data_IF_695536682649
#
_entry.id   IF_695536682649
#
_cell.length_a   1.000
_cell.length_b   1.000
_cell.length_c   1.000
_cell.angle_alpha   90.00
_cell.angle_beta   90.00
_cell.angle_gamma   90.00
#
_symmetry.space_group_name_H-M   'P 1'
#
loop_
_entity.id
_entity.type
_entity.pdbx_description
1 polymer ?
#
# COMPACT_ATOMS: atom_id res chain seq x y z
N UNK A 1 -20.00 -42.33 82.16
CA UNK A 1 -21.23 -42.36 80.95
C UNK A 1 -20.90 -40.96 80.55
N UNK A 2 -20.34 -41.26 78.89
CA UNK A 2 -19.51 -40.15 78.24
C UNK A 2 -20.78 -40.21 77.30
N UNK A 3 -21.62 -38.80 77.26
CA UNK A 3 -22.24 -38.73 76.27
C UNK A 3 -21.14 -38.33 74.44
N UNK A 4 -22.23 -38.43 73.66
CA UNK A 4 -21.58 -38.56 72.48
C UNK A 4 -22.56 -36.94 72.35
N UNK A 5 -21.45 -36.70 71.26
CA UNK A 5 -21.60 -34.98 70.66
C UNK A 5 -22.57 -34.91 69.70
N UNK A 6 -23.09 -35.03 69.59
CA UNK A 6 -24.34 -34.30 68.22
C UNK A 6 -23.88 -33.52 67.25
N UNK A 7 -23.76 -34.27 66.56
CA UNK A 7 -23.19 -32.53 65.43
C UNK A 7 -24.04 -32.02 64.92
N UNK A 8 -23.95 -30.82 64.83
CA UNK A 8 -24.94 -29.32 64.44
C UNK A 8 -24.66 -29.94 62.71
N UNK A 9 -25.88 -30.61 61.86
CA UNK A 9 -26.39 -30.61 60.80
C UNK A 9 -26.04 -29.18 60.26
N UNK A 10 -24.95 -29.08 59.57
CA UNK A 10 -25.01 -27.50 58.79
C UNK A 10 -26.05 -28.35 57.40
N UNK A 11 -27.18 -27.18 56.82
CA UNK A 11 -27.27 -27.26 56.02
C UNK A 11 -26.46 -27.79 54.69
N UNK A 12 -26.69 -28.02 53.87
CA UNK A 12 -25.56 -28.18 52.65
C UNK A 12 -26.04 -26.86 51.60
N UNK A 13 -24.44 -26.15 51.51
CA UNK A 13 -25.00 -25.42 50.71
C UNK A 13 -25.19 -25.19 49.15
N UNK A 14 -26.01 -23.76 49.46
CA UNK A 14 -27.06 -24.07 48.29
C UNK A 14 -26.16 -23.73 46.84
N UNK A 15 -26.26 -24.62 45.92
CA UNK A 15 -25.71 -24.60 44.98
C UNK A 15 -25.98 -23.43 44.23
N UNK A 16 -24.65 -22.67 43.61
CA UNK A 16 -24.32 -21.70 42.95
C UNK A 16 -26.09 -21.57 41.95
N UNK A 17 -26.27 -22.71 41.31
CA UNK A 17 -27.66 -22.65 40.58
C UNK A 17 -29.12 -22.41 41.32
N UNK A 18 -29.10 -22.54 42.60
CA UNK A 18 -30.04 -22.31 43.22
C UNK A 18 -30.36 -21.03 43.52
N UNK A 19 -29.18 -20.22 43.97
CA UNK A 19 -29.50 -18.80 44.09
C UNK A 19 -29.30 -17.54 42.74
N UNK A 20 -29.02 -18.22 41.55
CA UNK A 20 -29.16 -17.14 40.75
C UNK A 20 -30.47 -17.98 39.74
N UNK A 21 -30.85 -19.05 40.00
CA UNK A 21 -31.99 -19.61 39.20
C UNK A 21 -33.42 -19.05 39.66
N UNK A 22 -33.35 -18.12 40.78
CA UNK A 22 -34.78 -17.52 41.27
C UNK A 22 -35.40 -17.11 40.48
N UNK A 23 -34.91 -16.03 39.56
CA UNK A 23 -35.69 -14.87 38.74
C UNK A 23 -35.23 -15.24 37.27
N UNK A 24 -34.88 -16.46 36.86
CA UNK A 24 -35.21 -16.75 35.24
C UNK A 24 -33.82 -15.91 34.60
N UNK A 25 -33.08 -15.06 34.94
CA UNK A 25 -32.18 -14.18 34.70
C UNK A 25 -31.21 -14.65 33.40
N UNK A 26 -30.61 -15.82 33.80
CA UNK A 26 -30.22 -16.35 32.76
C UNK A 26 -30.30 -16.75 31.63
N UNK A 27 -31.82 -17.63 31.33
CA UNK A 27 -32.01 -17.96 30.43
C UNK A 27 -33.05 -16.37 29.94
N UNK A 28 -33.22 -15.30 30.66
CA UNK A 28 -33.80 -14.28 30.23
C UNK A 28 -32.96 -13.56 29.35
N UNK A 29 -31.59 -13.04 29.77
CA UNK A 29 -30.33 -12.64 29.22
C UNK A 29 -30.01 -13.60 28.30
N UNK A 30 -30.14 -14.76 27.91
CA UNK A 30 -29.94 -15.72 27.14
C UNK A 30 -30.67 -15.35 25.47
N UNK A 31 -31.64 -15.05 26.04
CA UNK A 31 -32.62 -14.62 24.76
C UNK A 31 -32.72 -13.46 24.24
N UNK A 32 -32.70 -12.19 25.15
CA UNK A 32 -32.12 -10.78 24.67
C UNK A 32 -30.93 -10.79 23.86
N UNK A 33 -29.95 -11.31 24.67
CA UNK A 33 -28.88 -11.60 23.94
C UNK A 33 -28.83 -12.35 22.42
N UNK A 34 -29.47 -13.39 22.38
CA UNK A 34 -29.50 -13.26 20.80
C UNK A 34 -30.42 -12.76 20.12
N UNK A 35 -31.61 -12.49 20.73
CA UNK A 35 -32.50 -11.46 20.03
C UNK A 35 -31.56 -10.37 19.25
N UNK A 36 -31.03 -9.22 20.14
CA UNK A 36 -29.77 -8.01 19.95
C UNK A 36 -28.63 -8.85 18.89
N UNK A 37 -28.24 -9.45 18.66
CA UNK A 37 -26.99 -10.42 17.61
C UNK A 37 -28.24 -10.33 16.59
N UNK A 38 -28.99 -11.61 16.30
CA UNK A 38 -30.09 -10.84 15.49
C UNK A 38 -30.35 -10.40 14.53
N UNK A 39 -30.88 -9.24 15.36
CA UNK A 39 -31.41 -7.60 15.03
C UNK A 39 -30.36 -6.83 14.30
N UNK A 40 -28.81 -7.20 14.46
CA UNK A 40 -27.60 -6.56 14.16
C UNK A 40 -27.56 -7.29 12.94
N UNK A 41 -27.44 -8.74 12.81
CA UNK A 41 -27.46 -9.48 11.56
C UNK A 41 -27.99 -9.25 10.34
N UNK A 42 -29.77 -9.03 10.84
CA UNK A 42 -30.65 -8.64 10.27
C UNK A 42 -30.25 -7.44 9.44
N UNK A 43 -30.58 -6.49 10.09
CA UNK A 43 -29.79 -5.05 9.93
C UNK A 43 -28.15 -4.97 8.31
N UNK A 44 -27.10 -5.90 8.89
CA UNK A 44 -26.54 -5.94 7.71
C UNK A 44 -27.18 -6.49 6.54
N UNK A 45 -27.42 -7.53 6.91
CA UNK A 45 -28.55 -8.03 5.44
C UNK A 45 -29.40 -7.51 4.86
N UNK A 46 -30.00 -6.64 5.29
CA UNK A 46 -30.70 -5.73 4.67
C UNK A 46 -30.44 -4.51 4.39
N UNK A 47 -29.24 -3.73 5.05
CA UNK A 47 -28.29 -2.73 4.08
C UNK A 47 -27.78 -3.30 3.03
N UNK A 48 -26.92 -4.13 3.56
CA UNK A 48 -26.51 -5.11 2.10
C UNK A 48 -27.08 -5.00 0.93
N UNK A 49 -28.19 -5.87 1.40
CA UNK A 49 -29.66 -6.10 -0.05
C UNK A 49 -29.71 -4.59 -0.97
N UNK A 50 -30.17 -3.77 0.42
CA UNK A 50 -30.21 -2.19 -0.04
C UNK A 50 -29.44 -0.95 -0.91
N UNK A 51 -28.12 -1.74 -0.72
CA UNK A 51 -27.12 -0.82 -1.47
C UNK A 51 -26.88 -1.52 -2.96
N UNK A 52 -27.18 -2.70 -2.78
CA UNK A 52 -26.97 -3.53 -3.99
C UNK A 52 -28.09 -2.82 -5.23
N UNK A 53 -29.31 -2.78 -4.84
CA UNK A 53 -30.77 -2.09 -5.25
C UNK A 53 -30.64 -0.54 -5.56
N UNK A 54 -29.76 0.47 -4.75
CA UNK A 54 -29.10 1.56 -4.75
C UNK A 54 -28.23 1.46 -5.87
N UNK A 55 -27.14 0.95 -6.13
CA UNK A 55 -25.77 1.34 -6.88
C UNK A 55 -26.65 1.11 -8.40
N UNK A 56 -27.66 -0.03 -8.88
CA UNK A 56 -28.58 -0.37 -10.16
C UNK A 56 -29.07 0.64 -10.24
N UNK A 57 -29.90 1.17 -9.30
CA UNK A 57 -30.66 3.00 -10.14
C UNK A 57 -29.40 3.68 -10.24
N UNK A 58 -28.50 3.74 -9.77
CA UNK A 58 -27.25 5.06 -10.09
C UNK A 58 -26.70 4.39 -11.73
N UNK A 59 -26.84 3.29 -11.74
CA UNK A 59 -26.14 2.46 -13.45
C UNK A 59 -27.17 2.92 -14.26
N UNK A 60 -28.48 3.18 -14.39
CA UNK A 60 -29.57 3.42 -15.04
C UNK A 60 -29.76 4.77 -15.56
N UNK A 61 -29.05 5.82 -14.80
CA UNK A 61 -29.01 7.42 -14.86
C UNK A 61 -28.38 7.69 -16.02
N UNK A 62 -28.90 8.37 -17.16
CA UNK A 62 -28.05 9.49 -18.17
C UNK A 62 -27.12 9.62 -17.24
N UNK A 63 -25.69 9.81 -17.97
CA UNK A 63 -24.55 10.44 -17.15
C UNK A 63 -24.66 11.74 -17.58
N UNK A 64 -24.80 12.25 -16.40
CA UNK A 64 -25.22 14.23 -16.35
C UNK A 64 -23.54 14.48 -16.79
N UNK A 65 -24.00 15.05 -18.19
CA UNK A 65 -22.92 15.89 -19.12
C UNK A 65 -22.74 17.53 -18.26
N UNK A 66 -22.14 17.25 -17.44
CA UNK A 66 -21.76 18.74 -16.50
C UNK A 66 -21.16 19.55 -17.52
N UNK A 67 -22.11 20.53 -18.69
CA UNK A 67 -21.23 21.56 -19.71
C UNK A 67 -20.36 22.73 -18.16
N UNK A 68 -19.32 22.07 -18.22
CA UNK A 68 -18.11 23.26 -17.60
C UNK A 68 -18.40 24.12 -19.16
N UNK A 69 -19.11 25.24 -18.74
CA UNK A 69 -18.89 26.56 -19.29
C UNK A 69 -17.52 27.21 -18.54
N UNK A 70 -16.21 26.71 -19.47
CA UNK A 70 -15.30 27.45 -19.25
C UNK A 70 -15.61 29.20 -19.61
N UNK A 71 -16.31 29.95 -18.76
CA UNK A 71 -16.14 31.09 -18.57
C UNK A 71 -15.02 31.58 -18.67
N UNK A 72 -14.58 31.89 -20.00
CA UNK A 72 -13.22 32.42 -20.28
C UNK A 72 -13.32 33.65 -20.37
N UNK A 73 -12.63 34.16 -19.04
CA UNK A 73 -12.64 35.28 -19.09
C UNK A 73 -11.01 36.16 -19.71
N UNK A 74 -11.14 36.06 -20.97
CA UNK A 74 -10.50 35.66 -21.62
C UNK A 74 -9.68 37.38 -21.72
N UNK A 75 -8.40 37.81 -21.21
CA UNK A 75 -7.44 38.97 -21.46
C UNK A 75 -7.01 38.58 -22.51
N UNK A 76 -7.06 38.98 -23.66
CA UNK A 76 -6.31 39.26 -24.89
C UNK A 76 -5.20 38.22 -25.57
N UNK A 77 -6.42 37.22 -26.41
CA UNK A 77 -6.01 37.12 -27.45
C UNK A 77 -6.83 36.58 -28.46
N UNK A 78 -6.97 38.07 -29.59
CA UNK A 78 -7.81 38.14 -31.00
C UNK A 78 -7.26 37.00 -31.66
N UNK A 79 -7.73 36.12 -31.61
CA UNK A 79 -8.24 34.68 -32.66
C UNK A 79 -8.83 35.25 -33.73
N UNK A 80 -9.03 35.90 -34.98
CA UNK A 80 -9.74 36.05 -35.57
C UNK A 80 -10.67 34.75 -35.96
N UNK A 81 -11.51 34.90 -36.12
CA UNK A 81 -12.86 33.91 -36.16
C UNK A 81 -12.93 33.45 -38.25
N UNK A 82 -12.14 32.26 -38.00
CA UNK A 82 -12.32 31.77 -39.59
C UNK A 82 -13.30 31.14 -39.21
N UNK A 83 -14.50 30.91 -40.49
CA UNK A 83 -15.90 30.58 -40.82
C UNK A 83 -15.21 28.90 -40.99
N UNK A 84 -16.29 28.18 -39.72
CA UNK A 84 -15.76 26.86 -40.05
C UNK A 84 -16.13 26.12 -41.25
N UNK A 85 -15.34 25.49 -42.63
CA UNK A 85 -15.51 24.93 -43.39
C UNK A 85 -14.58 24.91 -44.64
N UNK A 86 -13.94 26.20 -44.74
CA UNK A 86 -12.56 26.20 -46.11
C UNK A 86 -11.27 25.71 -45.69
N UNK A 87 -10.63 24.90 -46.48
CA UNK A 87 -9.46 24.37 -46.54
C UNK A 87 -8.47 25.98 -46.11
N UNK A 88 -7.89 26.51 -45.22
CA UNK A 88 -6.88 27.50 -45.44
C UNK A 88 -5.91 27.64 -46.68
N UNK A 89 -6.09 28.81 -47.37
CA UNK A 89 -5.13 29.16 -48.70
C UNK A 89 -3.46 29.09 -48.09
N UNK A 90 -2.29 27.91 -48.66
CA UNK A 90 -1.71 28.31 -48.64
C UNK A 90 -0.10 29.60 -48.34
N UNK A 91 -0.40 30.38 -48.85
CA UNK A 91 -0.43 31.68 -48.94
C UNK A 91 -0.74 32.62 -47.54
N UNK A 92 -1.19 32.19 -46.61
CA UNK A 92 -1.63 33.03 -45.60
C UNK A 92 -0.34 33.38 -44.83
N UNK A 93 0.56 32.90 -45.09
CA UNK A 93 2.09 33.05 -44.16
C UNK A 93 2.72 33.38 -45.34
N UNK A 94 2.61 34.32 -45.85
CA UNK A 94 3.85 35.24 -47.05
C UNK A 94 5.31 35.46 -46.35
N UNK A 95 5.93 35.44 -46.90
CA UNK A 95 7.70 35.69 -46.74
C UNK A 95 8.30 36.66 -45.58
N UNK A 96 6.98 37.66 -44.74
CA UNK A 96 7.70 38.94 -44.29
C UNK A 96 7.46 38.23 -42.90
N UNK A 97 7.31 37.36 -42.14
CA UNK A 97 7.20 36.81 -40.87
C UNK A 97 8.66 36.66 -40.88
N UNK A 98 9.26 37.62 -40.11
CA UNK A 98 10.53 38.19 -39.38
C UNK A 98 9.99 37.78 -38.31
N UNK A 99 9.66 37.25 -37.48
CA UNK A 99 9.88 37.34 -35.86
C UNK A 99 11.55 37.75 -35.41
N UNK A 100 11.75 39.10 -35.54
CA UNK A 100 12.28 39.79 -35.48
C UNK A 100 12.28 39.99 -33.46
N UNK A 101 13.73 38.91 -33.16
CA UNK A 101 13.66 39.27 -31.89
C UNK A 101 14.56 40.63 -31.46
N UNK A 102 14.34 40.94 -30.96
CA UNK A 102 15.23 42.20 -30.49
C UNK A 102 16.25 41.62 -29.54
N UNK A 103 17.32 41.76 -29.32
CA UNK A 103 18.04 41.53 -28.58
C UNK A 103 18.04 42.59 -27.20
N UNK A 104 17.58 41.89 -26.22
CA UNK A 104 17.61 42.88 -25.08
C UNK A 104 19.01 42.92 -24.54
N UNK A 105 19.67 44.12 -24.64
CA UNK A 105 20.82 44.25 -24.23
C UNK A 105 20.95 45.08 -22.52
N UNK A 106 20.42 44.24 -21.86
CA UNK A 106 20.66 44.70 -20.36
C UNK A 106 21.84 43.70 -19.85
N UNK A 107 22.60 44.19 -20.08
CA UNK A 107 23.84 43.64 -19.07
C UNK A 107 24.09 44.09 -18.21
N UNK A 108 23.71 43.14 -16.94
CA UNK A 108 23.74 43.88 -15.29
C UNK A 108 24.95 44.43 -14.72
N UNK A 109 25.12 45.50 -14.28
CA UNK A 109 26.67 45.62 -13.85
C UNK A 109 27.17 44.76 -12.82
N UNK A 110 28.47 44.11 -12.91
CA UNK A 110 28.78 43.72 -12.02
C UNK A 110 28.74 44.32 -10.57
N UNK A 111 28.59 43.81 -9.53
CA UNK A 111 28.04 44.01 -8.01
C UNK A 111 29.16 44.60 -7.60
N UNK A 112 28.53 45.91 -7.27
CA UNK A 112 29.43 46.69 -6.35
C UNK A 112 30.06 46.58 -4.86
N UNK A 113 31.52 45.96 -4.88
CA UNK A 113 32.19 45.67 -3.64
C UNK A 113 31.63 46.30 -2.43
N UNK A 114 30.32 46.33 -1.81
CA UNK A 114 29.74 46.52 -0.73
C UNK A 114 30.66 46.05 0.45
N UNK A 115 31.03 46.55 1.59
CA UNK A 115 31.22 46.26 2.93
C UNK A 115 30.12 45.43 3.91
N UNK A 116 31.05 44.23 3.95
CA UNK A 116 29.89 42.99 4.59
C UNK A 116 28.62 43.77 5.39
N UNK A 117 27.21 43.70 5.16
CA UNK A 117 26.25 44.35 6.09
C UNK A 117 26.31 43.84 7.14
N UNK A 118 26.41 43.86 8.58
CA UNK A 118 26.83 43.78 10.07
C UNK A 118 24.90 43.00 10.17
N UNK A 119 25.20 41.74 10.16
CA UNK A 119 24.00 40.86 10.16
C UNK A 119 23.10 41.12 11.21
N UNK A 120 22.08 42.43 11.07
CA UNK A 120 20.78 42.15 12.54
C UNK A 120 20.67 41.06 12.36
N UNK A 121 20.50 40.60 13.70
CA UNK A 121 20.13 39.09 14.14
C UNK A 121 18.77 39.60 14.00
N UNK A 122 17.75 39.15 13.41
CA UNK A 122 16.15 39.96 13.08
C UNK A 122 15.52 38.34 13.82
N UNK A 123 14.48 39.24 14.79
CA UNK A 123 13.70 38.08 15.90
C UNK A 123 13.49 37.02 15.27
N UNK A 124 12.91 35.78 15.46
CA UNK A 124 12.44 35.02 15.05
C UNK A 124 11.05 34.79 13.84
N UNK A 125 10.98 34.99 12.92
CA UNK A 125 9.69 34.88 12.16
C UNK A 125 8.76 34.10 12.81
N UNK A 126 7.93 34.26 13.42
CA UNK A 126 6.76 33.26 14.14
C UNK A 126 5.97 33.34 12.65
N UNK A 127 6.31 32.27 12.14
CA UNK A 127 5.21 32.48 10.86
C UNK A 127 3.45 31.17 10.56
N UNK A 128 3.49 31.55 12.34
CA UNK A 128 1.86 31.36 12.81
C UNK A 128 1.30 30.07 11.55
N UNK A 129 2.09 29.31 11.53
CA UNK A 129 1.47 28.07 10.39
C UNK A 129 0.87 26.98 11.63
N UNK A 130 -0.11 26.82 11.22
CA UNK A 130 -1.24 25.64 12.37
C UNK A 130 -0.56 24.75 12.60
N UNK A 131 -0.53 24.67 13.52
CA UNK A 131 0.09 22.96 13.72
C UNK A 131 -0.55 22.07 13.78
N UNK A 132 -0.45 21.38 12.77
CA UNK A 132 -1.08 19.80 12.33
C UNK A 132 -0.81 18.89 13.25
N UNK A 133 -2.13 18.89 13.67
CA UNK A 133 -2.05 17.68 14.71
C UNK A 133 -1.97 16.49 14.42
N UNK A 134 -0.68 15.48 14.18
CA UNK A 134 -0.50 14.37 13.72
C UNK A 134 -1.53 13.32 14.52
N UNK A 135 -2.32 13.57 15.85
CA UNK A 135 -3.58 13.06 16.50
C UNK A 135 -4.52 12.73 15.89
N UNK A 136 -5.20 13.40 15.22
CA UNK A 136 -6.57 13.45 14.17
C UNK A 136 -6.45 12.26 13.34
N UNK A 137 -7.22 10.63 14.29
CA UNK A 137 -7.70 9.72 13.10
C UNK A 137 -8.18 10.22 11.53
N UNK A 138 -7.60 9.96 10.44
CA UNK A 138 -8.56 10.21 9.15
C UNK A 138 -9.73 10.16 9.38
N UNK A 139 -10.08 11.22 9.08
CA UNK A 139 -11.71 11.14 9.10
C UNK A 139 -13.01 10.78 8.33
N UNK A 140 -12.09 10.22 7.25
CA UNK A 140 -13.07 9.37 5.71
C UNK A 140 -12.42 7.89 6.07
N UNK A 141 -13.02 6.90 6.97
CA UNK A 141 -13.11 5.42 7.06
C UNK A 141 -13.56 4.38 5.51
N UNK A 142 -13.79 5.49 4.42
CA UNK A 142 -14.17 5.29 3.41
C UNK A 142 -12.71 4.81 2.00
N UNK A 143 -12.17 5.41 2.71
CA UNK A 143 -11.13 6.13 1.48
C UNK A 143 -9.75 4.95 2.22
N UNK A 144 -9.81 4.72 3.59
CA UNK A 144 -8.98 3.65 4.50
C UNK A 144 -9.33 1.93 3.75
N UNK A 145 -10.29 1.91 3.94
CA UNK A 145 -11.08 0.72 3.04
C UNK A 145 -11.18 0.63 1.66
N UNK A 146 -10.95 1.77 1.09
CA UNK A 146 -10.23 1.17 -0.57
C UNK A 146 -8.99 1.57 -0.69
N UNK A 147 -8.29 1.92 -0.09
CA UNK A 147 -6.86 1.92 -0.22
C UNK A 147 -6.07 0.42 0.46
N UNK A 148 -7.26 -0.31 1.72
CA UNK A 148 -6.43 -1.52 2.05
C UNK A 148 -7.24 -2.79 0.40
N UNK A 149 -8.46 -2.28 0.12
CA UNK A 149 -9.08 -3.25 -1.40
C UNK A 149 -7.70 -2.82 -2.00
N UNK A 150 -7.55 -1.66 -2.27
CA UNK A 150 -6.54 -1.53 -4.00
C UNK A 150 -5.02 -2.64 -3.52
N UNK A 151 -4.84 -2.48 -2.26
CA UNK A 151 -3.30 -3.02 -1.81
C UNK A 151 -3.39 -4.92 -1.62
N UNK A 152 -4.48 -5.17 -1.34
CA UNK A 152 -5.25 -6.34 -1.83
C UNK A 152 -5.40 -7.11 -3.13
N UNK A 153 -5.82 -5.99 -4.24
CA UNK A 153 -6.08 -6.40 -5.19
C UNK A 153 -4.77 -5.88 -6.18
N UNK A 154 -3.43 -5.51 -5.24
CA UNK A 154 -2.32 -5.16 -6.13
C UNK A 154 -1.71 -6.68 -5.77
N UNK A 155 -1.72 -7.61 -4.50
CA UNK A 155 -1.08 -8.23 -3.47
C UNK A 155 -2.00 -9.33 -4.54
N UNK A 156 -3.36 -9.57 -5.07
CA UNK A 156 -3.84 -10.65 -5.78
C UNK A 156 -2.91 -10.69 -7.07
N UNK A 157 -3.21 -9.78 -7.94
CA UNK A 157 -2.16 -9.44 -9.51
C UNK A 157 -0.58 -9.63 -9.05
N UNK A 158 -0.43 -9.52 -8.11
CA UNK A 158 1.66 -9.96 -7.85
C UNK A 158 0.96 -11.56 -7.76
N UNK A 159 0.76 -12.10 -6.76
CA UNK A 159 0.38 -13.34 -6.74
C UNK A 159 0.10 -14.34 -8.28
N UNK A 160 -1.52 -13.99 -8.84
CA UNK A 160 -1.60 -14.45 -9.96
C UNK A 160 -0.54 -14.41 -10.88
N UNK A 161 0.62 -12.91 -11.24
CA UNK A 161 1.61 -13.16 -11.80
C UNK A 161 2.70 -14.18 -11.72
N UNK A 162 2.94 -14.40 -10.16
CA UNK A 162 3.66 -15.09 -10.13
C UNK A 162 3.75 -16.72 -10.20
N UNK A 163 2.03 -16.65 -10.45
CA UNK A 163 1.60 -18.36 -10.44
C UNK A 163 1.66 -18.38 -12.42
N UNK A 164 2.25 -17.35 -13.13
CA UNK A 164 1.95 -17.65 -14.33
C UNK A 164 2.97 -18.99 -14.66
N UNK A 165 2.38 -20.14 -14.89
CA UNK A 165 3.13 -21.72 -15.46
C UNK A 165 4.00 -20.72 -16.67
N UNK A 166 5.31 -21.32 -16.16
CA UNK A 166 6.50 -20.80 -17.47
C UNK A 166 5.87 -21.18 -18.25
N UNK A 167 6.35 -20.46 -19.60
CA UNK A 167 5.85 -20.41 -21.45
C UNK A 167 6.01 -22.23 -21.62
N UNK A 168 5.41 -22.80 -21.72
CA UNK A 168 4.75 -24.13 -22.08
C UNK A 168 5.73 -23.98 -23.48
N UNK A 169 7.45 -24.23 -23.36
CA UNK A 169 7.92 -24.95 -23.97
C UNK A 169 7.28 -25.91 -24.46
N UNK A 170 7.33 -25.98 -25.77
CA UNK A 170 6.45 -27.30 -26.58
C UNK A 170 7.15 -28.62 -26.01
N UNK A 171 6.34 -30.05 -25.63
CA UNK A 171 6.97 -30.79 -25.65
C UNK A 171 8.01 -31.83 -26.55
N UNK A 172 9.71 -31.89 -26.27
CA UNK A 172 9.87 -32.83 -26.81
C UNK A 172 9.38 -34.29 -26.81
N UNK A 173 9.52 -35.14 -28.17
CA UNK A 173 8.66 -35.81 -28.41
C UNK A 173 8.52 -37.27 -27.38
N UNK A 174 7.06 -37.60 -26.99
CA UNK A 174 6.52 -38.79 -26.83
C UNK A 174 7.44 -39.96 -26.56
N UNK A 175 7.93 -39.89 -25.35
CA UNK A 175 8.08 -41.20 -24.79
C UNK A 175 6.69 -41.71 -24.35
N UNK A 176 6.65 -42.95 -24.65
CA UNK A 176 5.63 -43.74 -24.37
C UNK A 176 5.59 -44.80 -23.17
N UNK A 177 4.92 -45.00 -22.61
CA UNK A 177 4.56 -46.17 -21.83
C UNK A 177 4.66 -45.86 -20.16
N UNK A 178 3.66 -45.49 -19.17
CA UNK A 178 3.56 -47.01 -18.66
C UNK A 178 2.26 -46.07 -17.60
N UNK A 179 1.44 -47.58 -17.33
CA UNK A 179 -0.12 -47.74 -17.25
C UNK A 179 0.21 -48.26 -15.28
N UNK A 180 0.26 -47.12 -14.79
CA UNK A 180 -0.43 -47.01 -13.62
C UNK A 180 -0.36 -46.42 -11.96
N UNK A 181 -1.82 -47.18 -11.60
CA UNK A 181 -2.43 -47.00 -9.84
C UNK A 181 -2.19 -45.75 -9.45
N UNK A 182 -3.67 -46.15 -8.80
CA UNK A 182 -4.46 -44.43 -8.23
C UNK A 182 -4.02 -44.19 -7.10
N UNK A 183 -3.42 -42.64 -6.92
CA UNK A 183 -3.39 -42.09 -5.89
C UNK A 183 -4.29 -41.98 -4.72
N UNK A 184 -4.11 -42.31 -3.96
CA UNK A 184 -5.46 -42.18 -2.44
C UNK A 184 -4.97 -40.69 -1.99
N UNK A 185 -6.32 -39.78 -1.73
CA UNK A 185 -6.21 -38.69 -1.29
C UNK A 185 -5.49 -38.03 0.31
N UNK A 186 -4.20 -37.17 0.41
CA UNK A 186 -3.49 -37.00 0.71
C UNK A 186 -4.42 -36.26 1.73
N UNK A 187 -4.18 -36.54 3.60
CA UNK A 187 -5.07 -36.29 3.85
C UNK A 187 -4.23 -34.88 4.84
N UNK A 188 -5.30 -33.87 4.68
CA UNK A 188 -4.77 -32.55 5.36
C UNK A 188 -4.02 -32.76 6.79
N UNK A 189 -2.71 -31.71 6.88
CA UNK A 189 -1.74 -31.54 7.96
C UNK A 189 -2.68 -30.84 8.86
N UNK A 190 -3.56 -31.58 10.15
CA UNK A 190 -4.27 -30.92 10.85
C UNK A 190 -3.33 -30.15 11.87
N UNK A 191 -3.72 -29.09 12.25
CA UNK A 191 -2.51 -28.43 13.84
C UNK A 191 -2.65 -29.33 14.73
N UNK A 192 -1.57 -28.88 15.34
CA UNK A 192 -1.52 -29.18 17.08
C UNK A 192 -2.14 -27.94 17.77
N UNK A 193 -3.28 -28.72 18.56
CA UNK A 193 -3.93 -27.61 19.49
C UNK A 193 -3.63 -28.02 20.61
N UNK A 194 -2.81 -27.83 21.30
CA UNK A 194 -2.48 -28.10 22.85
C UNK A 194 -3.81 -27.26 23.66
N UNK A 195 -4.85 -27.69 23.32
CA UNK A 195 -6.08 -27.84 24.39
C UNK A 195 -7.02 -28.76 24.64
N UNK A 196 -7.65 -29.25 25.31
CA UNK A 196 -8.46 -30.07 26.27
C UNK A 196 -9.81 -29.74 26.20
N UNK A 197 -10.24 -29.65 24.58
CA UNK A 197 -10.96 -29.80 23.87
C UNK A 197 -12.04 -30.42 23.42
N UNK A 198 -12.67 -31.34 24.03
CA UNK A 198 -14.09 -33.02 23.64
C UNK A 198 -14.90 -31.81 22.48
N UNK A 199 -14.26 -31.11 21.51
CA UNK A 199 -15.43 -30.92 20.63
C UNK A 199 -15.90 -31.94 19.88
N UNK A 200 -16.92 -32.78 19.81
CA UNK A 200 -17.28 -33.65 18.79
C UNK A 200 -18.40 -33.14 17.69
N UNK A 201 -18.22 -32.07 17.77
CA UNK A 201 -19.33 -31.22 16.93
C UNK A 201 -18.61 -30.48 15.83
N UNK A 202 -19.17 -30.91 14.30
CA UNK A 202 -19.22 -30.19 13.47
C UNK A 202 -19.86 -28.56 13.66
N UNK A 203 -19.00 -27.81 13.85
CA UNK A 203 -19.32 -26.36 14.15
C UNK A 203 -18.00 -25.72 13.68
N UNK A 204 -18.25 -24.20 13.26
CA UNK A 204 -17.23 -23.24 12.90
C UNK A 204 -16.85 -23.07 13.89
N UNK A 205 -15.42 -23.79 14.48
CA UNK A 205 -14.93 -22.71 15.30
C UNK A 205 -14.37 -22.02 15.33
N UNK A 206 -14.32 -20.08 16.18
CA UNK A 206 -14.70 -19.15 16.04
C UNK A 206 -13.55 -19.05 16.71
N UNK A 207 -12.58 -19.12 15.71
CA UNK A 207 -10.96 -19.01 15.84
C UNK A 207 -10.78 -17.31 15.50
N UNK A 208 -9.88 -16.23 16.35
CA UNK A 208 -9.41 -15.44 16.02
C UNK A 208 -8.73 -15.51 14.94
N UNK A 209 -9.20 -14.74 13.70
CA UNK A 209 -9.03 -15.08 12.43
C UNK A 209 -7.93 -14.17 11.97
N UNK A 210 -6.40 -14.93 13.01
CA UNK A 210 -5.33 -14.15 11.79
C UNK A 210 -5.53 -14.75 10.74
N UNK A 211 -5.43 -14.43 9.50
CA UNK A 211 -5.06 -14.93 8.00
C UNK A 211 -4.47 -16.36 8.36
N UNK A 212 -4.98 -17.44 7.84
CA UNK A 212 -4.77 -18.94 7.73
C UNK A 212 -3.30 -18.63 8.00
N UNK A 213 -2.61 -19.38 8.77
CA UNK A 213 -1.63 -19.10 9.41
C UNK A 213 -0.19 -19.16 8.55
N UNK A 214 0.11 -19.51 7.44
CA UNK A 214 1.45 -19.26 6.96
C UNK A 214 2.34 -18.39 7.54
N UNK A 215 3.76 -18.35 8.21
CA UNK A 215 4.38 -17.96 9.43
C UNK A 215 4.65 -16.47 8.12
N UNK A 216 4.74 -15.15 8.36
CA UNK A 216 5.39 -14.35 7.76
C UNK A 216 7.14 -14.65 6.94
N UNK A 217 7.35 -14.52 5.96
CA UNK A 217 8.47 -14.68 5.33
C UNK A 217 9.35 -13.99 6.15
N UNK A 218 10.94 -13.69 5.82
CA UNK A 218 11.75 -12.79 6.26
C UNK A 218 11.57 -11.51 5.48
N UNK A 219 11.36 -12.16 4.13
CA UNK A 219 11.09 -10.35 3.17
C UNK A 219 9.57 -9.68 4.14
N UNK A 220 8.55 -10.47 3.89
CA UNK A 220 7.66 -9.97 4.56
C UNK A 220 7.83 -9.02 5.94
N UNK A 221 8.19 -9.22 6.63
CA UNK A 221 9.25 -9.19 8.16
C UNK A 221 9.69 -7.73 7.90
N UNK A 222 10.84 -7.53 7.17
CA UNK A 222 11.58 -6.35 6.28
C UNK A 222 10.61 -5.52 5.99
N UNK A 223 9.81 -5.93 5.08
CA UNK A 223 8.95 -5.05 4.28
C UNK A 223 8.03 -4.14 4.96
N UNK A 224 7.06 -5.02 6.52
CA UNK A 224 6.52 -4.09 7.26
C UNK A 224 7.31 -3.55 8.20
N UNK A 225 8.56 -3.74 8.60
CA UNK A 225 9.68 -3.43 9.70
C UNK A 225 10.01 -1.48 9.19
N UNK A 226 10.64 -1.88 7.75
CA UNK A 226 11.77 -1.33 7.14
C UNK A 226 10.97 -0.13 6.71
N UNK A 227 10.84 1.37 6.95
CA UNK A 227 10.78 2.02 6.57
C UNK A 227 12.05 3.25 5.81
N UNK A 228 11.12 4.26 4.36
CA UNK A 228 11.93 4.88 4.27
C UNK A 228 12.02 6.72 3.59
N UNK A 229 12.12 7.47 4.07
CA UNK A 229 11.84 8.72 3.53
C UNK A 229 11.77 9.11 2.25
N UNK A 230 10.43 8.74 1.39
CA UNK A 230 10.74 9.01 -0.09
C UNK A 230 9.77 10.08 -0.22
N UNK A 231 9.86 11.35 0.71
CA UNK A 231 8.93 12.59 0.41
C UNK A 231 9.98 13.46 -0.43
N UNK A 232 9.49 13.86 -1.07
CA UNK A 232 10.35 14.96 -2.34
C UNK A 232 9.24 15.27 -3.58
N UNK A 233 9.85 16.10 -3.93
CA UNK A 233 9.77 16.23 -5.21
C UNK A 233 9.41 15.33 -6.67
N UNK A 234 9.15 14.82 -7.30
CA UNK A 234 8.96 13.25 -8.31
C UNK A 234 10.31 12.97 -8.58
N UNK A 235 11.24 14.20 -9.09
CA UNK A 235 12.31 13.86 -9.51
C UNK A 235 13.29 13.25 -8.36
N UNK A 236 13.57 13.83 -7.05
CA UNK A 236 13.78 13.42 -6.23
C UNK A 236 13.97 12.25 -5.57
N UNK A 237 12.60 12.12 -5.51
CA UNK A 237 11.76 10.41 -5.53
C UNK A 237 12.45 9.28 -6.41
N UNK A 238 12.83 9.88 -7.59
CA UNK A 238 13.33 8.83 -8.75
C UNK A 238 14.77 8.75 -8.21
N UNK A 239 15.53 9.70 -7.97
CA UNK A 239 17.30 9.58 -7.59
C UNK A 239 17.25 8.86 -6.15
N UNK A 240 16.84 8.99 -5.12
CA UNK A 240 16.30 8.14 -4.21
C UNK A 240 16.04 6.81 -4.36
N UNK A 241 15.88 6.53 -5.13
CA UNK A 241 15.16 4.91 -5.56
C UNK A 241 16.06 4.38 -6.69
N UNK A 242 16.81 5.14 -7.33
CA UNK A 242 17.88 5.30 -8.11
C UNK A 242 19.12 4.67 -7.42
N UNK A 243 19.47 5.79 -6.27
CA UNK A 243 20.63 5.63 -5.66
C UNK A 243 20.34 4.49 -4.28
N UNK A 244 19.48 4.26 -3.50
CA UNK A 244 19.01 2.77 -3.44
C UNK A 244 19.33 1.68 -3.98
N UNK A 245 19.20 1.69 -5.66
CA UNK A 245 19.25 0.72 -6.32
C UNK A 245 17.54 -0.41 -6.50
N UNK A 246 16.61 1.10 -6.33
CA UNK A 246 15.60 -0.23 -6.50
C UNK A 246 15.39 -0.27 -7.72
N UNK A 247 14.94 -2.34 -8.10
CA UNK A 247 14.05 -1.71 -9.04
C UNK A 247 12.84 -1.90 -8.94
N UNK A 248 12.15 -1.21 -10.67
CA UNK A 248 10.43 -0.72 -10.07
C UNK A 248 10.11 -1.51 -11.18
N UNK A 249 9.17 -2.16 -10.54
CA UNK A 249 7.99 -2.57 -11.47
C UNK A 249 6.15 -2.26 -11.42
N UNK A 250 6.23 -2.12 -12.96
CA UNK A 250 4.78 -1.36 -12.89
C UNK A 250 3.86 -2.81 -13.72
N UNK A 251 2.47 -2.98 -13.51
CA UNK A 251 1.58 -3.64 -13.80
C UNK A 251 1.47 -3.26 -15.72
N UNK A 252 1.71 -4.12 -16.79
CA UNK A 252 1.48 -3.73 -18.11
C UNK A 252 -0.29 -3.48 -18.04
N UNK A 253 -0.70 -2.26 -18.72
CA UNK A 253 -2.01 -1.25 -18.44
C UNK A 253 -2.73 -2.27 -19.50
N UNK A 254 -2.15 -3.51 -20.33
CA UNK A 254 -2.69 -4.12 -21.38
C UNK A 254 -2.68 -5.56 -20.93
N UNK A 255 -2.36 -5.61 -19.60
CA UNK A 255 -2.74 -6.70 -18.74
C UNK A 255 -1.91 -7.94 -19.44
N UNK A 256 -1.35 -9.06 -18.79
CA UNK A 256 -0.88 -10.03 -18.34
C UNK A 256 0.69 -9.61 -18.44
N UNK A 257 1.45 -8.98 -17.34
CA UNK A 257 2.94 -9.01 -16.73
C UNK A 257 2.73 -7.72 -16.41
N UNK A 258 4.40 -7.59 -16.22
CA UNK A 258 4.88 -6.45 -15.49
C UNK A 258 6.08 -5.94 -16.21
N UNK A 259 5.75 -4.55 -16.19
CA UNK A 259 7.07 -3.94 -16.61
C UNK A 259 7.98 -3.50 -15.58
N UNK A 260 9.40 -3.74 -15.88
CA UNK A 260 10.38 -3.90 -14.91
C UNK A 260 11.42 -3.06 -15.84
N UNK A 261 12.19 -2.24 -14.60
CA UNK A 261 12.60 -1.11 -14.79
C UNK A 261 13.99 -1.33 -13.39
N UNK A 262 15.14 -1.42 -14.23
CA UNK A 262 15.96 -1.79 -13.26
C UNK A 262 16.78 -0.34 -12.85
N UNK A 263 17.34 0.17 -14.03
CA UNK A 263 18.16 1.78 -14.67
C UNK A 263 17.26 2.70 -14.51
N UNK A 264 16.71 3.69 -13.34
CA UNK A 264 16.29 4.45 -12.78
C UNK A 264 16.71 6.35 -13.38
N UNK A 265 18.20 6.00 -13.67
CA UNK A 265 18.73 6.83 -14.19
C UNK A 265 18.88 6.75 -15.77
N UNK A 266 18.12 6.31 -16.27
CA UNK A 266 17.58 6.28 -17.83
C UNK A 266 16.59 7.05 -17.88
N UNK A 267 16.68 7.94 -18.54
CA UNK A 267 15.22 9.10 -19.36
C UNK A 267 15.31 9.02 -21.10
N UNK A 268 14.59 8.08 -21.89
CA UNK A 268 13.57 7.73 -21.25
C UNK A 268 13.81 6.49 -20.27
N UNK A 269 12.82 5.63 -19.68
CA UNK A 269 13.28 4.33 -19.02
C UNK A 269 13.56 3.33 -19.88
N UNK A 270 14.27 2.40 -19.53
CA UNK A 270 14.62 1.27 -20.47
C UNK A 270 13.22 0.11 -19.95
N UNK A 271 11.90 -0.34 -20.13
CA UNK A 271 11.10 -0.96 -19.63
C UNK A 271 10.85 -2.65 -20.60
N UNK A 272 11.85 -3.23 -19.52
CA UNK A 272 11.73 -4.66 -19.88
C UNK A 272 10.12 -5.27 -19.34
N UNK A 273 9.82 -6.36 -20.84
CA UNK A 273 8.50 -7.25 -20.03
C UNK A 273 9.15 -8.17 -19.02
N UNK A 274 9.05 -8.36 -18.03
CA UNK A 274 9.53 -9.30 -17.09
C UNK A 274 8.58 -9.97 -16.34
N UNK A 275 8.65 -11.15 -15.82
CA UNK A 275 7.74 -11.78 -14.91
C UNK A 275 8.81 -11.70 -13.15
N UNK A 276 7.69 -11.10 -12.09
CA UNK A 276 8.15 -11.22 -11.04
C UNK A 276 8.96 -12.14 -10.33
N UNK A 277 9.36 -13.72 -10.78
CA UNK A 277 9.66 -14.68 -10.32
C UNK A 277 11.10 -14.68 -9.84
N UNK A 278 11.89 -14.22 -10.83
CA UNK A 278 12.91 -13.38 -10.77
C UNK A 278 12.97 -13.18 -8.99
N UNK A 279 12.23 -12.01 -8.60
CA UNK A 279 12.35 -11.84 -7.95
C UNK A 279 11.50 -11.92 -6.37
N UNK A 280 11.25 -13.77 -6.17
CA UNK A 280 10.59 -14.21 -5.03
C UNK A 280 11.33 -13.50 -4.10
N UNK A 281 12.43 -13.63 -3.86
CA UNK A 281 13.28 -13.35 -2.43
C UNK A 281 13.60 -12.23 -2.26
N UNK A 282 13.07 -11.04 -2.47
CA UNK A 282 13.59 -9.35 -2.74
C UNK A 282 12.24 -8.69 -1.53
N UNK A 283 12.59 -8.37 -1.21
CA UNK A 283 12.04 -7.19 -0.24
C UNK A 283 10.62 -6.18 -1.14
N UNK A 284 9.47 -6.38 -1.23
CA UNK A 284 8.54 -5.79 -2.04
C UNK A 284 7.61 -4.49 -1.04
N UNK A 285 7.70 -3.24 -1.59
CA UNK A 285 6.68 -2.29 -1.34
C UNK A 285 5.57 -1.84 -2.38
N UNK A 286 4.58 -1.93 -1.91
CA UNK A 286 4.02 -1.55 -3.10
C UNK A 286 3.40 0.33 -2.54
N UNK A 287 3.47 1.24 -3.90
CA UNK A 287 3.25 2.74 -3.84
C UNK A 287 1.71 2.50 -4.44
N UNK A 288 0.45 3.19 -4.06
CA UNK A 288 -0.42 3.46 -4.46
C UNK A 288 -1.34 4.37 -4.24
N UNK A 289 -0.09 5.67 -4.12
CA UNK A 289 -0.65 7.26 -4.03
C UNK A 289 -0.14 7.60 -5.20
N UNK A 290 -1.50 8.09 -5.81
CA UNK A 290 -1.40 8.95 -7.13
C UNK A 290 -0.57 9.70 -7.35
N UNK A 291 -0.85 10.88 -6.73
CA UNK A 291 0.35 11.34 -7.01
C UNK A 291 1.56 11.08 -7.41
N UNK A 292 2.00 10.32 -6.15
CA UNK A 292 3.11 9.67 -6.50
C UNK A 292 3.71 9.05 -7.86
N UNK A 293 2.73 8.06 -7.90
CA UNK A 293 2.99 7.45 -9.31
C UNK A 293 3.03 8.08 -10.49
N UNK A 294 1.97 9.07 -10.59
CA UNK A 294 1.40 9.97 -11.66
C UNK A 294 3.26 10.37 -11.67
N UNK A 295 4.13 10.77 -10.66
CA UNK A 295 5.25 11.77 -10.63
C UNK A 295 6.56 11.37 -11.32
N UNK A 296 6.19 9.78 -10.45
CA UNK A 296 7.45 8.58 -10.71
C UNK A 296 6.97 8.27 -12.45
N UNK A 297 5.70 8.06 -13.00
CA UNK A 297 5.82 7.87 -14.47
C UNK A 297 5.92 8.88 -15.40
N UNK A 298 5.59 10.15 -15.10
CA UNK A 298 5.95 11.28 -15.28
C UNK A 298 7.97 11.40 -15.72
N UNK A 299 8.32 11.41 -14.44
CA UNK A 299 9.80 11.42 -14.52
C UNK A 299 10.87 9.97 -15.23
N UNK A 300 10.11 9.37 -15.30
CA UNK A 300 10.81 7.94 -16.07
C UNK A 300 10.49 8.02 -17.68
N UNK A 301 9.39 9.37 -17.90
CA UNK A 301 8.58 8.98 -19.55
C UNK A 301 7.68 8.01 -19.75
N UNK A 302 7.13 7.39 -19.13
CA UNK A 302 6.17 6.47 -19.44
C UNK A 302 5.00 6.60 -20.41
N UNK A 303 4.72 6.19 -20.92
CA UNK A 303 3.82 6.50 -21.86
C UNK A 303 1.88 6.42 -21.19
N UNK A 304 2.19 5.88 -20.09
CA UNK A 304 0.84 5.34 -19.19
C UNK A 304 1.14 5.97 -17.74
N UNK A 305 -0.06 5.71 -17.16
CA UNK A 305 0.20 6.15 -16.05
C UNK A 305 -0.43 4.97 -14.93
N UNK A 306 0.79 4.02 -14.23
CA UNK A 306 0.13 3.19 -13.71
C UNK A 306 -0.55 2.97 -12.21
N UNK A 307 -1.68 2.22 -12.07
CA UNK A 307 -2.58 2.34 -11.33
C UNK A 307 -1.71 2.10 -9.34
N UNK A 308 -0.61 1.25 -9.81
CA UNK A 308 0.51 1.24 -8.39
C UNK A 308 2.06 1.04 -9.32
N UNK A 309 2.59 0.96 -8.04
CA UNK A 309 3.78 1.04 -8.21
C UNK A 309 4.72 -0.47 -7.44
N UNK A 310 5.54 -1.61 -7.83
CA UNK A 310 6.11 -2.41 -6.93
C UNK A 310 7.27 -1.59 -7.11
N UNK A 311 7.85 -1.83 -5.64
CA UNK A 311 9.85 -1.49 -5.58
C UNK A 311 10.13 -3.07 -5.48
N UNK A 312 11.30 -3.38 -5.88
CA UNK A 312 11.83 -4.90 -5.16
C UNK A 312 13.56 -3.83 -4.80
N UNK A 313 13.49 -4.57 -3.65
CA UNK A 313 14.87 -4.00 -3.25
C UNK A 313 15.55 -5.30 -3.47
N UNK A 314 17.13 -5.48 -3.99
CA UNK A 314 18.14 -6.35 -4.22
C UNK A 314 18.72 -7.22 -2.72
N UNK A 315 18.55 -8.24 -3.40
CA UNK A 315 19.42 -8.92 -2.00
C UNK A 315 20.72 -8.59 -1.62
N UNK A 316 21.44 -7.96 -2.17
CA UNK A 316 22.59 -7.49 -2.12
C UNK A 316 22.38 -6.26 -0.59
N UNK A 317 21.22 -5.17 -1.66
CA UNK A 317 21.18 -4.43 -0.32
C UNK A 317 19.84 -4.80 0.82
N UNK A 318 19.25 -5.69 0.66
CA UNK A 318 18.62 -6.18 1.48
C UNK A 318 19.91 -6.92 2.99
N UNK A 319 21.07 -7.42 2.79
CA UNK A 319 21.88 -7.73 3.29
C UNK A 319 22.25 -6.57 3.87
N UNK A 320 22.41 -5.74 3.02
CA UNK A 320 23.26 -4.56 3.99
C UNK A 320 22.63 -3.55 4.86
N UNK A 321 21.42 -3.70 4.64
CA UNK A 321 20.76 -3.24 5.70
C UNK A 321 20.04 -3.70 6.89
N UNK A 322 19.97 -5.15 6.52
CA UNK A 322 19.69 -6.00 7.93
C UNK A 322 21.36 -6.04 8.80
N UNK A 323 22.25 -5.97 8.41
CA UNK A 323 23.76 -5.71 8.86
C UNK A 323 23.32 -4.03 9.74
N UNK A 324 22.98 -2.66 9.14
CA UNK A 324 23.41 -1.75 9.29
C UNK A 324 22.20 -2.03 10.02
N UNK A 325 20.80 -2.38 10.40
CA UNK A 325 19.53 -2.98 11.47
C UNK A 325 19.88 -3.29 12.56
N UNK A 326 20.98 -4.43 12.36
CA UNK A 326 21.68 -5.37 13.45
C UNK A 326 22.71 -4.39 14.01
N UNK A 327 23.50 -3.79 13.66
CA UNK A 327 24.50 -3.33 14.18
C UNK A 327 23.94 -1.66 14.99
N UNK A 328 22.82 -1.02 14.78
CA UNK A 328 22.26 -0.31 15.25
C UNK A 328 21.38 -0.60 16.37
N UNK A 329 20.86 -1.63 16.57
CA UNK A 329 20.28 -2.54 17.49
C UNK A 329 21.46 -2.79 18.44
N UNK A 330 22.39 -3.64 18.15
CA UNK A 330 23.54 -3.96 19.18
C UNK A 330 23.77 -2.82 19.98
N UNK A 331 24.70 -2.17 19.17
CA UNK A 331 24.69 -0.19 20.00
C UNK A 331 23.76 0.05 21.16
N UNK A 332 22.75 -0.11 20.81
CA UNK A 332 21.68 0.42 21.79
C UNK A 332 20.98 -0.15 22.93
N UNK A 333 21.64 -2.06 22.65
CA UNK A 333 21.44 -3.16 23.60
C UNK A 333 20.39 -3.61 23.32
N UNK A 334 19.30 -3.07 22.44
CA UNK A 334 17.71 -4.01 22.01
C UNK A 334 18.00 -5.46 21.17
N UNK A 335 17.40 -6.30 21.52
CA UNK A 335 16.78 -7.69 21.06
C UNK A 335 16.10 -6.99 19.56
N UNK A 336 16.97 -7.61 18.45
CA UNK A 336 16.18 -7.45 17.38
C UNK A 336 15.10 -8.10 17.21
N UNK A 337 14.24 -8.94 17.93
CA UNK A 337 13.29 -9.46 17.87
C UNK A 337 12.30 -8.30 18.38
N UNK A 338 12.25 -7.39 19.14
CA UNK A 338 11.70 -6.53 19.53
C UNK A 338 11.69 -5.23 18.82
N UNK A 339 12.31 -5.24 17.66
CA UNK A 339 12.41 -4.14 16.77
C UNK A 339 11.08 -4.35 16.14
N UNK A 340 9.79 -3.20 16.28
CA UNK A 340 8.87 -3.30 15.54
C UNK A 340 8.67 -1.84 13.97
N UNK A 341 9.97 -1.59 14.45
CA UNK A 341 10.02 -0.03 13.35
C UNK A 341 11.36 0.04 12.61
N UNK A 342 12.37 0.25 11.69
CA UNK A 342 13.45 1.00 11.60
C UNK A 342 13.29 1.97 10.24
N UNK A 343 13.78 2.98 10.75
CA UNK A 343 13.71 4.06 9.77
C UNK A 343 15.18 4.10 9.09
N UNK A 344 15.50 3.73 8.00
CA UNK A 344 16.49 3.87 7.28
C UNK A 344 16.85 5.26 6.40
N UNK A 345 18.03 6.41 6.08
CA UNK A 345 18.23 7.00 5.68
C UNK A 345 19.84 6.40 4.54
N UNK A 346 19.77 7.17 3.30
CA UNK A 346 20.78 6.65 2.20
C UNK A 346 21.53 7.58 2.22
N UNK A 347 22.59 7.41 2.60
CA UNK A 347 23.71 8.63 2.54
C UNK A 347 24.69 8.19 1.69
N UNK A 348 25.52 8.68 0.46
CA UNK A 348 26.46 9.03 -0.23
C UNK A 348 27.59 9.23 0.55
N UNK A 349 28.56 7.66 0.39
CA UNK A 349 29.85 7.49 1.38
C UNK A 349 30.44 7.03 0.03
N UNK A 350 31.94 7.24 -0.60
CA UNK A 350 32.69 6.60 -1.07
C UNK A 350 32.02 6.50 -2.46
N UNK A 351 30.99 7.63 -3.32
CA UNK A 351 30.44 7.29 -4.62
C UNK A 351 29.18 5.87 -3.94
N UNK A 352 29.10 5.44 -3.26
CA UNK A 352 27.76 4.29 -2.98
C UNK A 352 27.44 4.66 -1.93
N UNK A 353 25.35 4.86 -2.18
CA UNK A 353 25.09 5.03 -0.97
C UNK A 353 24.60 3.86 0.09
N UNK A 354 24.65 3.88 0.98
CA UNK A 354 25.26 3.25 2.34
C UNK A 354 23.95 3.75 3.36
N UNK A 355 23.03 2.28 3.64
CA UNK A 355 21.96 2.27 4.36
C UNK A 355 22.39 3.06 6.08
N UNK A 356 21.68 3.98 6.48
CA UNK A 356 22.38 4.45 7.65
C UNK A 356 21.10 4.57 8.44
N UNK A 357 20.68 3.59 9.32
CA UNK A 357 19.85 3.77 10.52
C UNK A 357 20.02 4.66 11.36
N UNK A 358 18.39 5.97 11.14
CA UNK A 358 17.99 6.95 11.70
C UNK A 358 17.51 6.69 12.89
N UNK A 359 16.80 5.68 13.30
CA UNK A 359 15.85 5.69 14.44
C UNK A 359 15.43 3.86 14.31
N UNK A 360 15.21 3.91 15.59
CA UNK A 360 14.49 2.17 15.95
C UNK A 360 13.84 2.14 16.58
N UNK A 361 12.21 1.80 16.62
CA UNK A 361 11.02 1.39 17.81
C UNK A 361 11.24 0.18 18.07
#
# INVERSE_FOLDING_TARGET
>A
MAAKNAKDLIPPDETLWQKYSAHFELPLAGVTSMFLHGLVVAMIVLGGIGFLFVTDLEATKPPKMDVVMIEGEGTGFEGLGGEPGLPGNPDAGGPKRTEQIDPLTEQPDPPTKGTPPRLLKDPPLDLGLPLIDDGQTPANSALSIELAKLARDADEQVKKAMKIEPPRGGPPAKVVGIKGSGAKGVGGLGGKGGGPGKGNKKGAGIGTGGFGGRKATKQEIYAMRWHFDLAGDPREHVRKLAAIGFTVAFPDPRGGGFFVVTDLNRQPAEMRRDNLMGFQEAVKWYNTKPDSVQGLARELQLQFVPRFVVLLLPKDREDQMAQAEKAYADRQRRDLRRVTMTRFDFRLRNGTYDPTVMMQK
#
